data_IF_807802084055
#
_entry.id   IF_807802084055
#
_cell.length_a   1.000
_cell.length_b   1.000
_cell.length_c   1.000
_cell.angle_alpha   90.00
_cell.angle_beta   90.00
_cell.angle_gamma   90.00
#
_symmetry.space_group_name_H-M   'P 1'
#
loop_
_entity.id
_entity.type
_entity.pdbx_description
1 polymer ?
#
# COMPACT_ATOMS: atom_id res chain seq x y z
N UNK A 1 4.81 0.80 -19.18
CA UNK A 1 4.15 0.37 -17.99
C UNK A 1 4.35 -0.97 -17.10
N UNK A 2 4.39 -2.03 -18.27
CA UNK A 2 5.26 -3.50 -17.77
C UNK A 2 6.98 -3.62 -18.09
N UNK A 3 7.88 -4.27 -17.34
CA UNK A 3 8.94 -3.89 -17.84
C UNK A 3 10.26 -2.65 -17.90
N UNK A 4 9.32 -1.63 -18.15
CA UNK A 4 10.33 -0.55 -18.09
C UNK A 4 10.90 0.33 -16.93
N UNK A 5 10.79 1.33 -17.43
CA UNK A 5 11.43 2.28 -16.20
C UNK A 5 12.54 3.02 -15.49
N UNK A 6 13.40 1.93 -15.45
CA UNK A 6 14.61 1.68 -14.62
C UNK A 6 15.35 3.22 -15.57
N UNK A 7 15.88 4.23 -14.45
CA UNK A 7 16.96 5.13 -14.24
C UNK A 7 17.93 5.40 -13.57
N UNK A 8 19.14 5.70 -13.48
CA UNK A 8 20.10 6.29 -12.58
C UNK A 8 20.22 8.02 -12.63
N UNK A 9 19.99 8.30 -13.23
CA UNK A 9 20.32 9.58 -14.40
C UNK A 9 19.30 10.86 -14.52
N UNK A 10 17.97 10.37 -14.40
CA UNK A 10 16.81 10.81 -15.17
C UNK A 10 17.00 10.87 -17.15
N UNK A 11 17.88 10.33 -17.27
CA UNK A 11 18.19 10.66 -19.08
C UNK A 11 17.77 9.69 -19.85
N UNK A 12 18.35 8.71 -19.22
CA UNK A 12 18.50 7.12 -19.60
C UNK A 12 17.58 6.26 -18.84
N UNK A 13 16.49 5.71 -19.84
CA UNK A 13 15.77 4.31 -19.11
C UNK A 13 15.78 3.13 -20.09
N UNK A 14 15.93 1.97 -18.85
CA UNK A 14 15.99 0.54 -19.28
C UNK A 14 14.77 -0.11 -18.84
N UNK A 15 15.08 -1.21 -19.80
CA UNK A 15 13.63 -2.01 -19.76
C UNK A 15 14.65 -3.50 -18.81
N UNK A 16 14.02 -4.22 -17.95
CA UNK A 16 14.28 -5.69 -17.08
C UNK A 16 14.42 -6.29 -18.13
N UNK A 17 15.57 -6.62 -18.58
CA UNK A 17 16.03 -7.35 -19.59
C UNK A 17 15.27 -8.74 -19.39
N UNK A 18 15.37 -9.63 -18.01
CA UNK A 18 14.80 -10.83 -17.88
C UNK A 18 13.13 -10.79 -18.18
N UNK A 19 12.55 -9.66 -18.21
CA UNK A 19 11.26 -10.03 -17.78
C UNK A 19 10.93 -10.11 -19.63
N UNK A 20 11.83 -9.08 -20.16
CA UNK A 20 11.24 -8.77 -21.62
C UNK A 20 12.03 -10.19 -22.29
N UNK A 21 13.07 -10.66 -21.90
CA UNK A 21 13.22 -12.19 -22.63
C UNK A 21 11.71 -12.98 -22.82
N UNK A 22 11.51 -13.26 -20.83
CA UNK A 22 10.22 -14.21 -20.72
C UNK A 22 8.96 -13.45 -21.34
N UNK A 23 8.84 -12.30 -21.57
CA UNK A 23 7.91 -11.99 -22.01
C UNK A 23 7.55 -12.14 -23.83
N UNK A 24 9.29 -12.29 -24.65
CA UNK A 24 9.38 -12.52 -25.73
C UNK A 24 9.05 -14.14 -26.29
N UNK A 25 9.01 -15.13 -24.98
CA UNK A 25 8.94 -16.42 -24.93
C UNK A 25 8.08 -16.81 -24.94
N UNK A 26 6.94 -15.91 -24.07
CA UNK A 26 5.38 -15.95 -23.73
C UNK A 26 4.95 -14.88 -23.94
N UNK A 27 4.45 -14.52 -24.78
CA UNK A 27 4.06 -13.02 -24.94
C UNK A 27 2.48 -12.59 -24.26
N UNK A 28 2.51 -12.76 -22.41
CA UNK A 28 1.80 -12.42 -21.91
C UNK A 28 2.31 -11.49 -20.50
N UNK A 29 1.79 -10.53 -20.56
CA UNK A 29 2.14 -9.97 -19.41
C UNK A 29 2.37 -10.31 -17.84
N UNK A 30 2.71 -10.38 -17.51
CA UNK A 30 3.12 -11.24 -16.36
C UNK A 30 4.65 -10.72 -15.34
N UNK A 31 4.51 -11.09 -13.93
CA UNK A 31 5.55 -10.70 -13.00
C UNK A 31 6.75 -11.78 -12.91
N UNK A 32 7.53 -11.68 -14.13
CA UNK A 32 8.87 -12.63 -14.16
C UNK A 32 9.90 -11.84 -12.80
N UNK A 33 10.04 -11.08 -12.52
CA UNK A 33 10.87 -10.58 -11.87
C UNK A 33 11.38 -11.13 -10.36
N UNK A 34 10.19 -11.86 -9.96
CA UNK A 34 10.02 -12.12 -8.22
C UNK A 34 10.50 -13.70 -8.15
N UNK A 35 10.39 -14.49 -9.38
CA UNK A 35 11.75 -15.80 -9.21
C UNK A 35 12.09 -15.89 -8.50
N UNK A 36 13.24 -14.38 -8.63
CA UNK A 36 14.72 -14.78 -8.60
C UNK A 36 15.05 -14.44 -7.06
N UNK A 37 14.73 -14.88 -5.83
CA UNK A 37 15.12 -15.04 -4.39
C UNK A 37 14.98 -13.27 -3.98
N UNK A 38 13.65 -12.70 -3.87
CA UNK A 38 13.54 -11.86 -3.27
C UNK A 38 13.92 -11.87 -1.54
N UNK A 39 14.75 -10.76 -1.49
CA UNK A 39 15.10 -11.42 0.41
C UNK A 39 14.49 -10.97 1.19
N UNK A 40 13.79 -12.17 2.32
CA UNK A 40 12.89 -11.97 3.18
C UNK A 40 13.57 -10.91 4.33
N UNK A 41 14.83 -10.60 4.28
CA UNK A 41 15.46 -9.67 5.08
C UNK A 41 14.62 -8.30 4.92
N UNK A 42 14.59 -8.02 3.78
CA UNK A 42 13.87 -6.52 3.07
C UNK A 42 12.81 -6.01 3.58
N UNK A 43 11.55 -7.41 3.47
CA UNK A 43 10.38 -7.11 3.93
C UNK A 43 10.48 -7.12 5.46
N UNK A 44 11.32 -7.73 6.51
CA UNK A 44 11.23 -7.35 7.53
C UNK A 44 11.76 -6.27 8.71
N UNK A 45 12.81 -5.59 7.70
CA UNK A 45 13.12 -4.47 7.58
C UNK A 45 12.33 -3.54 8.01
N UNK A 46 11.31 -3.04 6.39
CA UNK A 46 10.83 -2.76 6.10
C UNK A 46 9.18 -2.67 7.43
N UNK A 47 8.86 -3.76 7.66
CA UNK A 47 7.87 -4.19 8.68
C UNK A 47 8.43 -3.62 9.77
N UNK A 48 9.82 -3.98 10.63
CA UNK A 48 10.12 -3.46 11.84
C UNK A 48 10.22 -1.86 12.00
N UNK A 49 10.15 -1.03 10.66
CA UNK A 49 10.74 0.36 10.78
C UNK A 49 9.63 0.92 10.53
N UNK A 50 7.94 -0.17 10.38
CA UNK A 50 6.36 0.31 9.97
C UNK A 50 6.51 1.45 8.72
N UNK A 51 7.79 0.80 7.90
CA UNK A 51 7.67 1.54 6.66
C UNK A 51 6.73 0.70 5.35
N UNK A 52 5.76 1.37 4.81
CA UNK A 52 5.16 0.27 3.76
C UNK A 52 4.33 1.41 2.40
N UNK A 53 4.64 2.19 3.13
CA UNK A 53 4.32 3.05 1.47
C UNK A 53 5.93 4.09 1.19
N UNK A 54 6.07 3.89 0.27
CA UNK A 54 7.39 3.84 -0.19
C UNK A 54 7.82 4.44 -1.72
N UNK A 55 6.07 4.79 -1.97
CA UNK A 55 6.20 5.28 -3.55
C UNK A 55 6.65 7.08 -3.46
N UNK A 56 7.29 7.70 -4.02
CA UNK A 56 6.95 9.58 -3.87
C UNK A 56 8.34 9.09 -3.00
N UNK A 57 9.18 8.39 -2.43
CA UNK A 57 9.90 8.84 -1.22
C UNK A 57 11.32 9.75 -1.52
N UNK A 58 11.54 10.94 -0.60
CA UNK A 58 12.48 12.05 -0.86
C UNK A 58 13.71 11.21 0.21
N UNK A 59 14.44 11.32 -0.62
CA UNK A 59 16.09 10.83 -0.04
C UNK A 59 17.39 11.95 -0.52
N UNK A 60 18.08 12.79 0.26
CA UNK A 60 19.65 13.65 -0.24
C UNK A 60 20.14 12.35 -1.16
N UNK A 61 20.75 12.75 -2.12
CA UNK A 61 21.63 12.32 -3.08
C UNK A 61 22.54 11.55 -2.82
N UNK A 62 23.48 11.96 -1.96
CA UNK A 62 24.50 11.68 -0.94
C UNK A 62 24.11 10.10 0.05
N UNK A 63 23.11 10.22 -0.01
CA UNK A 63 22.69 8.35 1.03
C UNK A 63 22.53 7.64 0.21
N UNK A 64 21.76 8.04 -1.27
CA UNK A 64 22.42 6.65 -1.93
C UNK A 64 23.79 6.34 -1.85
N UNK A 65 24.73 6.69 -1.64
CA UNK A 65 25.66 5.92 -2.22
C UNK A 65 26.11 5.26 -0.20
N UNK A 66 25.43 5.32 0.49
CA UNK A 66 25.74 4.90 1.33
C UNK A 66 25.02 3.64 2.47
N UNK A 67 25.79 2.64 2.51
CA UNK A 67 25.51 1.19 2.53
C UNK A 67 25.95 0.75 3.64
N UNK A 68 25.31 1.05 4.84
CA UNK A 68 25.13 0.64 6.17
C UNK A 68 24.30 -0.23 6.28
N UNK A 69 25.01 -1.52 6.77
CA UNK A 69 23.73 -2.98 6.63
C UNK A 69 23.65 -2.98 8.17
N UNK A 70 24.39 -2.15 9.38
CA UNK A 70 24.07 -2.08 10.51
C UNK A 70 22.91 -1.07 10.84
N UNK A 71 23.00 0.01 10.05
CA UNK A 71 22.03 0.87 10.29
C UNK A 71 21.04 1.57 8.83
N UNK A 72 20.76 0.18 7.87
CA UNK A 72 20.26 0.64 6.88
C UNK A 72 18.73 1.49 6.99
N UNK A 73 19.03 2.24 6.54
CA UNK A 73 17.99 2.92 5.84
C UNK A 73 17.30 2.75 4.69
N UNK A 74 16.15 2.64 4.52
CA UNK A 74 15.31 1.38 3.72
C UNK A 74 15.55 2.01 2.47
N UNK A 75 15.76 3.72 2.19
CA UNK A 75 15.35 4.21 0.67
C UNK A 75 16.26 3.79 0.04
N UNK A 76 18.04 4.27 0.32
CA UNK A 76 19.10 3.67 -0.63
C UNK A 76 18.78 1.67 -1.06
N UNK A 77 18.52 1.26 0.08
CA UNK A 77 18.25 -0.46 -0.10
C UNK A 77 17.41 -0.74 -1.09
N UNK A 78 16.29 -0.07 -0.81
CA UNK A 78 15.24 -0.32 -1.87
C UNK A 78 15.61 -0.08 -3.19
N UNK A 79 16.24 1.15 -3.16
CA UNK A 79 17.49 1.70 -4.51
C UNK A 79 17.90 0.46 -5.19
N UNK A 80 18.90 0.09 -4.36
CA UNK A 80 19.81 -0.70 -4.97
C UNK A 80 19.20 -2.45 -5.27
N UNK A 81 18.37 -2.78 -4.50
CA UNK A 81 17.85 -4.14 -5.09
C UNK A 81 17.22 -3.89 -6.06
N UNK A 82 16.70 -3.11 -6.64
CA UNK A 82 16.11 -2.84 -7.99
C UNK A 82 14.47 -2.49 -7.83
N UNK A 83 13.49 -2.39 -6.27
CA UNK A 83 12.46 -1.92 -6.45
C UNK A 83 12.13 -0.53 -6.60
N UNK A 84 12.97 0.26 -6.55
CA UNK A 84 12.62 1.54 -6.92
C UNK A 84 14.01 2.29 -7.33
N UNK A 85 13.55 3.35 -8.18
CA UNK A 85 14.08 4.16 -9.12
C UNK A 85 14.14 5.50 -9.15
N UNK A 86 14.85 6.04 -9.81
CA UNK A 86 14.76 7.88 -9.67
C UNK A 86 13.68 8.02 -10.40
N UNK A 87 12.60 8.98 -9.83
CA UNK A 87 11.24 9.92 -10.32
C UNK A 87 11.50 11.02 -10.71
N UNK A 88 12.26 11.57 -9.66
CA UNK A 88 12.26 13.00 -9.51
C UNK A 88 13.71 13.40 -8.91
N UNK A 89 14.18 14.80 -9.39
CA UNK A 89 15.69 15.37 -8.94
C UNK A 89 15.25 16.74 -8.69
N UNK A 90 15.31 17.22 -7.55
CA UNK A 90 15.77 19.00 -7.53
C UNK A 90 16.38 19.47 -8.48
N UNK A 91 15.87 20.71 -8.21
CA UNK A 91 16.90 21.68 -9.34
C UNK A 91 18.16 21.90 -9.03
N UNK A 92 18.73 22.15 -7.74
CA UNK A 92 19.76 21.36 -7.12
C UNK A 92 20.46 20.13 -6.74
N UNK A 93 19.93 19.53 -7.37
CA UNK A 93 20.46 18.02 -7.74
C UNK A 93 20.48 17.40 -6.28
N UNK A 94 20.75 17.95 -5.34
CA UNK A 94 20.51 17.43 -3.91
C UNK A 94 19.36 16.32 -3.42
N UNK A 95 18.21 16.41 -3.62
CA UNK A 95 16.93 16.00 -3.49
C UNK A 95 16.64 15.19 -4.70
N UNK A 96 16.45 13.61 -4.22
CA UNK A 96 15.91 12.95 -5.01
C UNK A 96 14.41 12.78 -4.79
N UNK A 97 13.71 12.29 -5.38
CA UNK A 97 12.07 11.19 -5.60
C UNK A 97 12.36 9.91 -6.16
N UNK A 98 12.11 9.24 -5.06
CA UNK A 98 12.55 7.61 -5.40
C UNK A 98 10.75 7.10 -5.60
N UNK A 99 10.75 5.78 -7.10
CA UNK A 99 9.70 5.30 -6.76
C UNK A 99 9.62 3.94 -7.54
N UNK A 100 8.51 3.25 -7.91
CA UNK A 100 8.35 2.29 -8.59
C UNK A 100 9.06 2.60 -9.87
N UNK A 101 9.96 1.40 -10.97
CA UNK A 101 10.10 1.85 -12.25
C UNK A 101 9.07 1.28 -13.35
N UNK A 102 8.38 0.46 -12.70
CA UNK A 102 7.08 -0.36 -13.33
C UNK A 102 6.44 -1.03 -12.71
N UNK A 103 5.19 -1.48 -12.98
CA UNK A 103 4.29 -2.21 -12.38
C UNK A 103 4.16 -3.78 -11.86
N UNK A 104 5.57 -4.30 -12.86
CA UNK A 104 5.27 -5.78 -12.61
C UNK A 104 6.41 -5.68 -10.85
N UNK A 105 7.19 -4.62 -11.10
CA UNK A 105 8.01 -4.36 -9.72
C UNK A 105 7.14 -4.14 -8.54
N UNK A 106 6.23 -3.42 -8.90
CA UNK A 106 5.22 -2.72 -7.83
C UNK A 106 4.69 -3.82 -6.89
N UNK A 107 3.63 -4.28 -8.19
CA UNK A 107 2.91 -5.36 -7.78
C UNK A 107 3.65 -6.45 -6.97
N UNK A 108 5.16 -6.85 -7.49
CA UNK A 108 5.93 -7.73 -6.94
C UNK A 108 6.44 -7.51 -5.04
N UNK A 109 6.18 -5.76 -5.03
CA UNK A 109 6.85 -5.41 -3.65
C UNK A 109 5.28 -5.33 -2.85
N UNK A 110 4.03 -5.15 -2.97
CA UNK A 110 3.33 -4.68 -2.50
C UNK A 110 2.54 -6.49 -2.06
N UNK A 111 2.89 -7.51 -2.62
CA UNK A 111 2.25 -8.60 -2.87
C UNK A 111 3.74 -8.72 -1.45
N UNK A 112 4.72 -9.05 -1.80
CA UNK A 112 5.40 -9.71 -1.02
C UNK A 112 5.56 -8.82 0.44
N UNK A 113 5.41 -7.39 0.79
CA UNK A 113 5.02 -6.74 1.65
C UNK A 113 3.88 -7.02 2.74
N UNK A 114 3.03 -7.61 2.12
CA UNK A 114 1.43 -7.93 2.28
C UNK A 114 1.34 -9.22 3.23
N UNK A 115 2.28 -9.98 2.24
CA UNK A 115 2.86 -11.35 2.51
C UNK A 115 3.43 -11.29 3.85
N UNK A 116 4.23 -10.15 4.30
CA UNK A 116 5.53 -10.48 5.74
C UNK A 116 4.56 -9.83 6.68
N UNK A 117 3.69 -8.87 6.34
CA UNK A 117 2.89 -8.67 7.43
C UNK A 117 1.53 -9.33 7.72
N UNK A 118 1.34 -10.48 6.95
CA UNK A 118 0.46 -11.17 7.34
C UNK A 118 1.05 -13.31 7.61
N UNK A 119 2.75 -12.65 7.57
CA UNK A 119 3.23 -13.95 8.04
C UNK A 119 2.94 -15.04 7.32
N UNK A 120 2.70 -14.65 5.81
CA UNK A 120 2.64 -16.16 5.04
C UNK A 120 3.48 -16.05 3.93
N UNK A 121 3.78 -16.79 3.86
CA UNK A 121 4.82 -17.61 2.98
C UNK A 121 3.88 -17.47 0.93
N UNK A 122 4.70 -16.79 0.32
CA UNK A 122 3.20 -16.40 -0.63
C UNK A 122 2.66 -17.33 -1.13
N UNK A 123 1.17 -16.97 -1.12
CA UNK A 123 -0.14 -17.76 -1.60
C UNK A 123 -0.92 -16.81 -1.94
N UNK A 124 -1.89 -16.65 -3.18
CA UNK A 124 -2.76 -17.02 -3.55
C UNK A 124 -3.67 -15.61 -2.78
N UNK A 125 -3.14 -14.40 -3.03
CA UNK A 125 -4.32 -12.99 -2.57
C UNK A 125 -4.80 -12.43 -3.70
N UNK A 126 -4.30 -12.67 -4.84
CA UNK A 126 -5.15 -11.98 -5.88
C UNK A 126 -6.57 -12.22 -6.03
N UNK A 127 -6.82 -13.43 -6.07
CA UNK A 127 -8.71 -13.45 -5.92
C UNK A 127 -9.17 -12.67 -4.93
N UNK A 128 -8.63 -12.30 -3.79
CA UNK A 128 -9.40 -11.72 -3.00
C UNK A 128 -9.21 -9.96 -3.17
N UNK A 129 -7.93 -9.85 -3.76
CA UNK A 129 -7.69 -8.32 -4.18
C UNK A 129 -8.26 -8.21 -5.51
N UNK A 130 -8.73 -9.18 -6.16
CA UNK A 130 -9.50 -8.53 -7.23
C UNK A 130 -11.21 -8.60 -6.43
N UNK A 131 -11.32 -8.85 -5.82
CA UNK A 131 -12.79 -8.72 -5.35
C UNK A 131 -13.15 -7.38 -4.46
N UNK A 132 -11.72 -6.73 -3.47
CA UNK A 132 -11.58 -5.72 -2.88
C UNK A 132 -11.81 -4.67 -4.25
N UNK A 133 -11.01 -4.83 -5.46
CA UNK A 133 -11.37 -4.05 -6.56
C UNK A 133 -12.55 -3.73 -6.96
N UNK A 134 -13.37 -4.98 -6.94
CA UNK A 134 -14.67 -4.50 -7.46
C UNK A 134 -15.67 -3.66 -6.48
N UNK A 135 -15.21 -4.30 -5.09
CA UNK A 135 -16.38 -3.81 -4.11
C UNK A 135 -16.01 -2.77 -4.26
N UNK A 136 -14.92 -1.88 -4.08
CA UNK A 136 -14.29 -0.65 -4.19
C UNK A 136 -14.64 0.08 -4.97
N UNK A 137 -15.18 -0.02 -6.71
CA UNK A 137 -15.44 0.39 -7.55
C UNK A 137 -16.91 0.38 -7.29
N UNK A 138 -17.40 -0.56 -6.97
CA UNK A 138 -18.94 -0.72 -6.72
C UNK A 138 -19.67 -0.21 -5.25
N UNK A 139 -18.93 0.60 -4.78
CA UNK A 139 -19.91 0.69 -3.54
C UNK A 139 -20.26 0.18 -2.82
N UNK A 140 -19.33 -0.82 -2.75
CA UNK A 140 -20.16 -2.55 -1.74
C UNK A 140 -19.04 -2.88 -0.93
N UNK A 141 -19.49 -2.04 0.85
CA UNK A 141 -18.90 -2.20 1.81
C UNK A 141 -19.14 -3.50 2.33
N UNK A 142 -19.95 -3.83 2.29
CA UNK A 142 -20.51 -5.35 3.21
C UNK A 142 -19.17 -6.76 2.01
N UNK A 143 -19.70 -5.94 0.92
CA UNK A 143 -18.42 -7.14 0.21
C UNK A 143 -17.02 -6.81 0.16
N UNK A 144 -16.54 -5.72 0.74
CA UNK A 144 -14.89 -4.82 1.12
C UNK A 144 -15.08 -5.55 2.13
N UNK A 145 -16.08 -5.47 3.30
CA UNK A 145 -15.71 -5.85 4.56
C UNK A 145 -15.26 -7.14 4.87
N UNK A 146 -16.20 -8.10 3.40
CA UNK A 146 -16.26 -9.74 4.00
C UNK A 146 -14.39 -9.94 3.70
N UNK A 147 -14.05 -9.34 2.28
CA UNK A 147 -12.80 -9.55 1.51
C UNK A 147 -11.26 -9.31 2.55
N UNK A 148 -11.54 -8.11 3.48
CA UNK A 148 -11.07 -7.53 4.35
C UNK A 148 -11.08 -8.54 5.62
N UNK A 149 -11.55 -9.13 6.14
CA UNK A 149 -12.21 -10.63 6.84
C UNK A 149 -10.93 -11.31 6.48
N UNK A 150 -11.44 -12.13 5.18
CA UNK A 150 -11.15 -13.08 4.44
C UNK A 150 -9.48 -12.96 4.25
N UNK A 151 -8.61 -11.52 4.16
CA UNK A 151 -7.19 -11.00 4.67
C UNK A 151 -7.04 -11.02 5.97
N UNK A 152 -7.54 -11.02 6.78
CA UNK A 152 -6.98 -10.93 8.18
C UNK A 152 -6.94 -12.22 8.67
N UNK A 153 -7.89 -13.22 8.60
CA UNK A 153 -8.40 -14.32 8.89
C UNK A 153 -6.84 -14.94 8.76
N UNK A 154 -5.87 -15.57 8.06
CA UNK A 154 -5.05 -15.79 7.48
C UNK A 154 -3.62 -15.63 8.75
N UNK A 155 -4.12 -14.67 9.13
CA UNK A 155 -3.14 -14.03 9.96
C UNK A 155 -2.65 -15.48 11.09
N UNK A 156 -1.32 -15.43 11.66
CA UNK A 156 -1.31 -16.32 12.50
C UNK A 156 -1.77 -15.87 14.19
N UNK A 157 -2.34 -16.74 15.02
CA UNK A 157 -2.49 -16.42 16.22
C UNK A 157 -1.23 -15.30 17.72
N UNK A 158 -0.14 -16.22 17.11
CA UNK A 158 0.89 -15.68 17.87
C UNK A 158 2.26 -14.98 17.49
N UNK A 159 1.04 -13.91 16.32
CA UNK A 159 1.81 -12.58 15.68
C UNK A 159 0.71 -11.56 16.19
N UNK A 160 -0.07 -11.90 17.37
CA UNK A 160 -0.83 -10.73 17.51
C UNK A 160 -0.99 -9.95 18.46
N UNK A 161 -0.34 -8.53 18.80
CA UNK A 161 -0.13 -7.64 20.05
C UNK A 161 -0.52 -6.89 20.06
N UNK A 162 0.06 -5.70 20.61
CA UNK A 162 -0.57 -4.10 20.61
C UNK A 162 -0.60 -3.33 19.74
N UNK A 163 0.34 -4.01 18.44
CA UNK A 163 0.19 -2.96 17.30
C UNK A 163 -0.83 -3.41 16.54
N UNK A 164 -1.57 -4.14 16.51
CA UNK A 164 -2.70 -4.73 15.45
C UNK A 164 -3.96 -4.20 15.14
N UNK A 165 -3.99 -2.61 15.68
CA UNK A 165 -4.78 -1.46 14.67
C UNK A 165 -4.06 -0.96 13.75
N UNK A 166 -2.57 -0.99 13.91
CA UNK A 166 -1.69 -0.62 12.70
C UNK A 166 -1.36 -1.53 12.06
N UNK A 167 -1.55 -2.91 12.36
CA UNK A 167 -1.20 -3.93 11.28
C UNK A 167 -2.61 -4.23 10.18
N UNK A 168 -3.33 -3.76 10.81
CA UNK A 168 -5.24 -4.31 10.30
C UNK A 168 -4.88 -2.70 9.37
N UNK A 169 -4.69 -1.13 9.82
CA UNK A 169 -4.50 -0.41 8.40
C UNK A 169 -3.34 -0.62 7.36
N UNK A 170 -2.31 -1.62 7.96
CA UNK A 170 -1.38 -1.61 6.92
C UNK A 170 -1.90 -2.57 5.72
N UNK A 171 -2.22 -3.65 6.52
CA UNK A 171 -2.94 -5.15 5.44
C UNK A 171 -4.28 -4.35 4.49
N UNK A 172 -5.08 -3.32 5.23
CA UNK A 172 -6.36 -2.52 4.45
C UNK A 172 -5.76 -1.71 3.32
N UNK A 173 -4.49 -0.45 3.56
CA UNK A 173 -3.75 0.10 2.88
C UNK A 173 -3.04 -0.88 1.48
N UNK A 174 -2.26 -1.68 2.08
CA UNK A 174 -1.34 -2.64 0.83
C UNK A 174 -2.62 -3.75 -0.06
N UNK A 175 -3.32 -3.88 0.39
CA UNK A 175 -4.69 -4.53 -0.14
C UNK A 175 -5.13 -3.36 -1.13
N UNK A 176 -5.55 -2.46 -0.72
CA UNK A 176 -6.09 -1.69 -1.61
C UNK A 176 -5.05 -0.86 -2.63
N UNK A 177 -4.02 -0.70 -2.51
CA UNK A 177 -2.92 -0.35 -3.36
C UNK A 177 -2.43 -1.49 -4.36
N UNK A 178 -2.25 -2.63 -3.88
CA UNK A 178 -2.58 -3.88 -4.86
C UNK A 178 -3.74 -4.16 -5.75
N UNK A 179 -4.68 -3.44 -4.80
CA UNK A 179 -5.60 -3.79 -6.47
C UNK A 179 -6.14 -2.56 -7.21
N UNK A 180 -5.00 -1.64 -7.46
CA UNK A 180 -4.56 -0.81 -7.93
C UNK A 180 -5.62 0.45 -7.65
N UNK A 181 -5.87 0.67 -6.94
CA UNK A 181 -7.14 1.98 -6.24
C UNK A 181 -6.00 3.12 -5.82
N UNK A 182 -6.29 3.87 -6.33
CA UNK A 182 -5.85 5.61 -5.57
C UNK A 182 -5.77 5.60 -4.36
N UNK A 183 -4.72 5.31 -3.57
CA UNK A 183 -4.92 5.20 -1.49
C UNK A 183 -3.91 6.13 -1.42
N UNK A 184 -4.19 6.68 -0.27
CA UNK A 184 -3.32 7.71 0.62
C UNK A 184 -3.84 7.80 1.91
N UNK A 185 -2.24 7.55 2.43
CA UNK A 185 -1.98 7.37 4.23
C UNK A 185 -1.29 8.76 4.52
N UNK A 186 -1.96 9.41 5.37
CA UNK A 186 -1.02 10.46 5.62
C UNK A 186 -1.12 11.78 4.73
N UNK A 187 -2.67 12.03 4.18
CA UNK A 187 -3.24 13.43 3.64
C UNK A 187 -3.04 14.15 4.50
N UNK A 188 -2.03 15.48 4.55
CA UNK A 188 -1.85 16.52 5.37
C UNK A 188 -2.72 17.13 5.26
N UNK A 189 -3.90 17.45 5.54
CA UNK A 189 -4.57 18.45 6.01
C UNK A 189 -4.16 19.15 7.95
N UNK A 190 -4.70 20.20 7.40
CA UNK A 190 -4.11 21.26 9.05
C UNK A 190 -4.71 20.33 10.06
N UNK A 191 -5.67 19.57 9.83
CA UNK A 191 -6.88 18.95 10.42
C UNK A 191 -6.80 17.52 11.44
N UNK A 192 -5.49 16.80 10.98
CA UNK A 192 -5.25 15.56 11.04
C UNK A 192 -5.11 14.50 10.16
N UNK A 193 -4.75 13.45 10.53
CA UNK A 193 -4.61 12.05 9.70
C UNK A 193 -5.67 11.06 9.82
N UNK A 194 -6.42 10.68 8.67
CA UNK A 194 -7.42 9.61 8.43
C UNK A 194 -6.47 8.28 8.18
N UNK A 195 -7.01 6.91 8.52
CA UNK A 195 -6.67 5.98 8.43
C UNK A 195 -6.24 5.39 6.70
N UNK A 196 -7.05 5.49 6.29
CA UNK A 196 -7.31 4.84 4.89
C UNK A 196 -7.86 6.52 4.03
N UNK A 197 -7.92 6.83 2.90
CA UNK A 197 -8.29 7.68 1.22
C UNK A 197 -8.18 7.16 0.54
N UNK A 198 -9.28 6.10 0.24
CA UNK A 198 -9.21 5.49 -1.51
C UNK A 198 -9.84 6.45 -2.16
N UNK A 199 -9.82 6.16 -3.44
CA UNK A 199 -10.40 6.86 -4.15
C UNK A 199 -10.47 6.25 -5.65
N UNK A 200 -11.86 5.71 -6.45
CA UNK A 200 -12.30 5.26 -7.70
C UNK A 200 -12.43 6.42 -8.50
N UNK A 201 -12.98 5.73 -9.71
CA UNK A 201 -13.90 6.75 -10.47
C UNK A 201 -15.29 7.30 -10.71
N UNK A 202 -15.81 6.56 -9.52
CA UNK A 202 -17.10 6.70 -9.07
C UNK A 202 -17.10 7.12 -7.60
N UNK A 203 -16.33 6.47 -6.69
CA UNK A 203 -16.34 6.86 -5.39
C UNK A 203 -14.72 7.78 -4.53
N UNK A 204 -14.97 8.26 -3.74
CA UNK A 204 -14.04 8.91 -2.26
C UNK A 204 -14.60 8.28 -1.18
N UNK A 205 -13.36 7.74 -0.73
CA UNK A 205 -13.72 6.89 0.40
C UNK A 205 -12.94 7.07 1.88
N UNK A 206 -13.40 7.72 2.76
CA UNK A 206 -12.70 7.86 4.16
C UNK A 206 -12.92 6.76 5.10
N UNK A 207 -11.82 5.93 5.22
CA UNK A 207 -12.32 4.87 6.50
C UNK A 207 -11.42 5.19 7.28
N UNK A 208 -12.15 4.95 8.27
CA UNK A 208 -11.33 5.02 9.90
C UNK A 208 -11.87 3.93 10.37
N UNK A 209 -10.44 3.43 11.32
CA UNK A 209 -10.37 1.47 11.92
C UNK A 209 -10.34 2.28 13.04
N UNK A 210 -11.36 1.35 14.05
CA UNK A 210 -11.26 1.13 15.45
C UNK A 210 -10.63 -0.13 16.44
N UNK A 211 -9.85 -0.14 17.15
CA UNK A 211 -9.34 -1.26 17.64
C UNK A 211 -10.54 -1.53 18.76
N UNK A 212 -11.74 -2.68 19.01
CA UNK A 212 -12.13 -2.60 20.06
C UNK A 212 -12.53 -1.28 20.51
N UNK A 213 -13.10 -0.29 19.72
CA UNK A 213 -13.50 0.47 19.96
C UNK A 213 -15.29 0.26 18.66
N UNK A 214 -15.81 1.79 18.80
CA UNK A 214 -17.11 1.92 17.94
C UNK A 214 -17.00 2.17 16.43
N UNK A 215 -17.77 1.64 15.66
CA UNK A 215 -18.25 2.37 14.27
C UNK A 215 -18.48 4.19 14.15
N UNK A 216 -19.32 4.58 15.38
CA UNK A 216 -19.86 5.33 15.15
C UNK A 216 -18.68 6.43 15.93
N UNK A 217 -17.79 5.87 16.74
CA UNK A 217 -16.63 7.07 17.04
C UNK A 217 -15.52 7.12 15.87
N UNK A 218 -15.54 5.88 15.05
CA UNK A 218 -14.87 6.22 13.56
C UNK A 218 -15.69 6.94 12.66
N UNK A 219 -16.78 7.36 12.83
CA UNK A 219 -17.62 7.78 11.49
C UNK A 219 -17.72 9.37 12.30
N UNK A 220 -17.90 9.65 13.90
CA UNK A 220 -17.78 10.79 14.17
C UNK A 220 -16.35 11.67 14.04
N UNK A 221 -14.99 10.67 14.21
CA UNK A 221 -14.22 11.22 14.01
C UNK A 221 -13.83 11.94 12.93
N UNK A 222 -14.54 10.92 11.79
CA UNK A 222 -14.06 11.53 10.59
C UNK A 222 -14.76 12.89 9.87
N UNK A 223 -15.85 12.88 10.72
CA UNK A 223 -16.91 14.09 10.78
C UNK A 223 -16.10 15.30 11.14
N UNK A 224 -15.64 15.09 12.54
CA UNK A 224 -14.95 16.55 13.36
C UNK A 224 -13.68 16.73 12.47
N UNK A 225 -13.11 16.10 11.92
CA UNK A 225 -12.11 16.28 10.97
C UNK A 225 -12.37 16.76 9.94
N UNK A 226 -13.73 16.51 9.64
CA UNK A 226 -13.78 16.48 8.04
C UNK A 226 -13.01 16.43 6.86
N UNK A 227 -12.45 15.38 7.01
CA UNK A 227 -11.92 14.59 5.82
C UNK A 227 -12.07 14.39 4.69
N UNK A 228 -13.67 14.40 4.63
CA UNK A 228 -14.48 14.98 2.85
C UNK A 228 -14.54 16.22 2.70
N UNK A 229 -14.47 17.20 3.46
CA UNK A 229 -14.52 18.18 3.11
C UNK A 229 -13.66 18.96 1.84
N UNK A 230 -12.56 18.57 1.53
CA UNK A 230 -11.60 18.95 0.40
C UNK A 230 -12.34 18.53 -0.87
N UNK A 231 -13.03 17.72 -1.12
CA UNK A 231 -13.78 17.10 -2.08
C UNK A 231 -15.17 17.48 -2.32
N UNK A 232 -15.82 17.84 -1.63
CA UNK A 232 -17.21 18.75 -1.57
C UNK A 232 -17.57 19.11 -2.97
N UNK A 233 -16.74 19.38 -3.59
CA UNK A 233 -17.23 19.75 -4.79
C UNK A 233 -16.60 18.55 -6.36
N UNK A 234 -16.09 17.75 -6.17
CA UNK A 234 -16.06 16.52 -6.46
C UNK A 234 -16.93 15.83 -6.76
N UNK A 235 -17.34 15.63 -8.43
CA UNK A 235 -18.89 14.95 -8.78
C UNK A 235 -18.62 13.30 -8.50
N UNK A 236 -17.56 12.71 -7.87
CA UNK A 236 -17.59 11.41 -7.29
C UNK A 236 -18.51 11.82 -5.89
N UNK A 237 -19.23 10.33 -5.47
CA UNK A 237 -19.41 10.05 -4.61
C UNK A 237 -18.57 10.02 -3.20
N UNK A 238 -19.29 10.58 -2.05
CA UNK A 238 -18.33 10.19 -0.98
C UNK A 238 -19.05 9.64 -0.04
N UNK A 239 -18.17 8.89 0.66
CA UNK A 239 -18.11 7.82 1.58
C UNK A 239 -17.57 7.79 2.83
N UNK A 240 -18.14 8.11 4.16
CA UNK A 240 -17.57 7.96 5.04
C UNK A 240 -17.66 6.66 5.83
N UNK A 241 -16.99 5.90 6.12
CA UNK A 241 -16.57 4.30 6.59
C UNK A 241 -15.80 4.37 8.05
N UNK A 242 -17.06 3.99 8.94
CA UNK A 242 -16.31 3.73 10.23
C UNK A 242 -16.18 2.32 10.09
N UNK A 243 -15.15 1.61 10.92
CA UNK A 243 -14.86 -0.05 10.96
C UNK A 243 -14.26 0.02 12.02
N UNK A 244 -15.36 -1.36 12.84
CA UNK A 244 -14.63 -1.49 14.10
C UNK A 244 -13.92 -2.65 13.85
N UNK A 245 -12.88 -3.42 14.26
CA UNK A 245 -12.08 -4.03 14.40
C UNK A 245 -12.58 -4.86 15.84
N UNK A 246 -12.55 -6.09 16.10
CA UNK A 246 -12.47 -6.53 16.94
C UNK A 246 -11.49 -7.47 17.30
N UNK A 247 -10.33 -7.54 18.19
CA UNK A 247 -8.86 -7.77 18.66
C UNK A 247 -8.91 -9.42 19.21
N UNK A 248 -10.40 -9.48 19.96
CA UNK A 248 -10.86 -11.31 20.84
C UNK A 248 -11.11 -11.82 19.05
N UNK A 249 -12.20 -11.49 18.39
CA UNK A 249 -12.39 -12.22 17.00
C UNK A 249 -11.54 -12.14 15.93
N UNK A 250 -10.85 -11.05 15.90
CA UNK A 250 -9.79 -11.22 14.72
C UNK A 250 -10.53 -10.74 13.12
N UNK A 251 -11.56 -9.96 13.60
CA UNK A 251 -12.15 -9.82 12.03
C UNK A 251 -13.36 -8.09 12.64
N UNK A 252 -13.66 -7.76 11.38
CA UNK A 252 -14.51 -6.49 11.69
C UNK A 252 -15.63 -7.18 11.78
N UNK A 253 -16.14 -6.54 13.11
CA UNK A 253 -17.13 -7.04 13.94
C UNK A 253 -18.08 -6.17 13.75
N UNK A 254 -18.76 -4.76 13.43
CA UNK A 254 -19.30 -3.82 13.44
C UNK A 254 -18.39 -2.83 11.97
N UNK A 255 -19.48 -2.51 11.25
CA UNK A 255 -19.28 -1.13 10.14
C UNK A 255 -20.48 -0.37 10.19
N UNK A 256 -20.14 0.70 9.74
CA UNK A 256 -21.23 2.35 9.44
C UNK A 256 -20.73 2.93 8.32
N UNK A 257 -21.60 3.16 7.23
CA UNK A 257 -21.44 4.23 6.18
C UNK A 257 -22.90 5.07 6.18
N UNK A 258 -21.95 6.20 5.68
CA UNK A 258 -22.69 7.59 5.27
C UNK A 258 -22.70 8.15 4.11
N UNK A 259 -23.03 8.45 3.23
CA UNK A 259 -22.93 9.06 1.80
C UNK A 259 -22.96 10.60 2.39
N UNK A 260 -21.90 11.55 2.18
CA UNK A 260 -22.33 13.16 2.62
C UNK A 260 -21.90 13.77 1.16
#
# INVERSE_FOLDING_TARGET
>A
QWYNGYTWNMKTWVYNPFSVLNFMDDPIFDNYWYATGTPTFLFKLLKKSKLFDVDGMRIGRSDLATFDISNADPGPLLFQTGYLTIKKTSADRKVIELGYPNEEVKESFLNGLLSTYREIYPTGSMPVISNIKEALRNGDIGGLVNQLNSLVATIPYDHWNAGTESIFTVVTFLAFKLAGIDVHTEVHSAKGRCDVLAMTDRYIYVIELKLDGTAEEALQQIKDKGYLQPYAADARKKLAVGITFSSEKREVSQYQVVEC
#
